data_IF_758555720236
#
_entry.id   IF_758555720236
#
_cell.length_a   1.000
_cell.length_b   1.000
_cell.length_c   1.000
_cell.angle_alpha   90.00
_cell.angle_beta   90.00
_cell.angle_gamma   90.00
#
_symmetry.space_group_name_H-M   'P 1'
#
loop_
_entity.id
_entity.type
_entity.pdbx_description
1 polymer ?
#
# COMPACT_ATOMS: atom_id res chain seq x y z
N UNK A 1 -13.55 -16.74 22.60
CA UNK A 1 -13.59 -15.85 21.19
C UNK A 1 -12.35 -15.34 20.82
N UNK A 2 -11.54 -16.21 20.82
CA UNK A 2 -10.05 -15.67 20.45
C UNK A 2 -9.13 -16.42 19.71
N UNK A 3 -9.03 -16.50 18.38
CA UNK A 3 -8.71 -17.28 17.61
C UNK A 3 -8.66 -17.27 15.86
N UNK A 4 -9.62 -16.44 15.42
CA UNK A 4 -9.88 -16.23 14.19
C UNK A 4 -8.99 -15.09 13.42
N UNK A 5 -8.62 -14.17 14.19
CA UNK A 5 -7.62 -12.82 13.86
C UNK A 5 -6.13 -13.16 13.51
N UNK A 6 -5.61 -14.65 14.09
CA UNK A 6 -4.54 -15.00 14.39
C UNK A 6 -3.90 -15.74 13.21
N UNK A 7 -5.23 -16.04 12.80
CA UNK A 7 -4.82 -17.30 11.43
C UNK A 7 -4.83 -16.79 10.49
N UNK A 8 -5.32 -15.81 10.30
CA UNK A 8 -5.72 -14.27 9.15
C UNK A 8 -4.11 -13.86 8.77
N UNK A 9 -3.52 -13.21 9.86
CA UNK A 9 -2.51 -12.78 10.26
C UNK A 9 -1.19 -13.48 9.13
N UNK A 10 -1.18 -14.53 9.97
CA UNK A 10 -0.14 -15.69 9.69
C UNK A 10 -0.25 -15.96 8.02
N UNK A 11 -1.17 -15.85 7.55
CA UNK A 11 -1.35 -16.21 6.00
C UNK A 11 -1.18 -14.80 5.16
N UNK A 12 -1.27 -13.55 5.60
CA UNK A 12 -0.51 -12.60 5.11
C UNK A 12 0.28 -12.25 5.51
N UNK A 13 1.46 -12.73 6.34
CA UNK A 13 2.95 -12.92 6.28
C UNK A 13 3.34 -13.94 5.52
N UNK A 14 2.74 -14.77 5.50
CA UNK A 14 3.36 -16.09 4.32
C UNK A 14 3.07 -15.53 3.00
N UNK A 15 1.93 -14.70 2.66
CA UNK A 15 1.82 -14.03 0.99
C UNK A 15 2.53 -12.88 0.96
N UNK A 16 3.39 -12.03 1.89
CA UNK A 16 3.74 -11.34 1.80
C UNK A 16 5.73 -11.57 1.44
N UNK A 17 5.90 -12.51 2.28
CA UNK A 17 6.98 -13.54 2.53
C UNK A 17 6.91 -13.74 1.05
N UNK A 18 6.20 -13.62 -0.33
CA UNK A 18 6.55 -14.71 -1.10
C UNK A 18 6.15 -13.56 -1.93
N UNK A 19 5.86 -12.78 -1.68
CA UNK A 19 5.48 -11.23 -2.62
C UNK A 19 7.04 -10.82 -2.74
N UNK A 20 8.10 -10.56 -1.69
CA UNK A 20 8.84 -10.01 -1.22
C UNK A 20 10.26 -10.79 -2.15
N UNK A 21 9.89 -12.03 -2.53
CA UNK A 21 10.61 -12.92 -3.32
C UNK A 21 10.94 -12.65 -4.85
N UNK A 22 9.47 -12.06 -5.50
CA UNK A 22 9.36 -11.92 -6.30
C UNK A 22 10.27 -11.17 -7.58
N UNK A 23 10.92 -10.95 -8.51
CA UNK A 23 12.10 -9.53 -9.51
C UNK A 23 10.85 -9.02 -8.97
N UNK A 24 11.57 -7.70 -8.71
CA UNK A 24 10.93 -6.48 -9.40
C UNK A 24 10.30 -6.26 -7.89
N UNK A 25 9.88 -6.30 -6.94
CA UNK A 25 8.47 -6.14 -6.20
C UNK A 25 9.53 -5.14 -5.28
N UNK A 26 9.04 -3.73 -5.10
CA UNK A 26 9.94 -3.13 -3.90
C UNK A 26 9.50 -2.78 -2.77
N UNK A 27 8.26 -2.94 -2.54
CA UNK A 27 7.12 -3.11 -1.68
C UNK A 27 5.87 -3.88 -1.82
N UNK A 28 5.28 -3.50 -0.63
CA UNK A 28 3.81 -4.75 -0.53
C UNK A 28 3.60 -3.85 1.01
N UNK A 29 1.95 -3.51 0.65
CA UNK A 29 1.15 -2.84 2.00
C UNK A 29 -0.17 -3.14 1.99
N UNK A 30 -0.85 -3.38 3.03
CA UNK A 30 -2.21 -4.46 3.32
C UNK A 30 -2.81 -3.77 3.93
N UNK A 31 -3.78 -3.02 3.57
CA UNK A 31 -4.92 -2.02 3.89
C UNK A 31 -6.32 -2.30 3.98
N UNK A 32 -6.90 -2.52 5.44
CA UNK A 32 -7.83 -2.80 5.68
C UNK A 32 -8.84 -2.18 5.07
N UNK A 33 -9.96 -2.86 4.27
CA UNK A 33 -10.60 -2.40 3.48
C UNK A 33 -12.12 -1.22 3.80
N UNK A 34 -12.16 -1.81 4.85
CA UNK A 34 -13.02 -0.78 5.95
C UNK A 34 -12.65 0.43 6.27
N UNK A 35 -11.41 0.45 6.97
CA UNK A 35 -10.88 1.52 7.78
C UNK A 35 -9.92 2.16 7.04
N UNK A 36 -9.36 1.80 6.33
CA UNK A 36 -8.67 2.49 5.37
C UNK A 36 -6.78 2.37 6.25
N UNK A 37 -7.24 1.36 7.41
CA UNK A 37 -5.76 1.56 7.80
C UNK A 37 -4.98 0.35 7.25
N UNK A 38 -3.91 0.79 7.57
CA UNK A 38 -2.61 -0.52 7.53
C UNK A 38 -2.47 -1.47 8.67
N UNK A 39 -2.55 -2.40 8.01
CA UNK A 39 -2.46 -3.63 8.52
C UNK A 39 -0.84 -4.43 8.66
N UNK A 40 -0.15 -4.10 7.45
CA UNK A 40 1.09 -5.14 7.38
C UNK A 40 1.91 -4.36 6.12
N UNK A 41 2.95 -3.58 6.29
CA UNK A 41 4.29 -3.36 5.61
C UNK A 41 5.01 -4.41 5.85
N UNK A 42 5.98 -4.53 4.05
CA UNK A 42 7.03 -5.63 3.88
C UNK A 42 7.32 -4.52 2.79
N UNK A 43 9.11 -4.45 2.61
CA UNK A 43 9.96 -4.46 1.63
C UNK A 43 10.01 -3.11 1.73
N UNK A 44 10.87 -2.31 1.09
CA UNK A 44 11.31 -0.67 0.92
C UNK A 44 10.11 0.30 0.70
N UNK A 45 9.93 0.46 2.35
CA UNK A 45 8.68 1.42 2.32
C UNK A 45 9.17 2.65 2.50
N UNK A 46 10.20 3.33 2.18
CA UNK A 46 10.53 4.79 1.41
C UNK A 46 9.94 4.75 0.17
N UNK A 47 9.94 4.43 -0.69
CA UNK A 47 9.06 4.00 -2.04
C UNK A 47 7.87 4.29 -1.92
N UNK A 48 6.95 4.11 -0.83
CA UNK A 48 5.66 5.10 -0.41
C UNK A 48 5.64 6.05 -0.02
N UNK A 49 6.33 6.96 0.66
CA UNK A 49 6.57 8.11 0.98
C UNK A 49 6.20 9.08 -0.13
N UNK A 50 5.11 9.93 0.32
CA UNK A 50 4.66 11.38 -0.70
C UNK A 50 5.57 12.29 -0.82
N UNK A 51 5.53 12.92 -1.87
CA UNK A 51 6.72 14.18 -2.07
C UNK A 51 6.69 15.04 -1.01
N UNK A 52 5.65 15.26 -0.34
CA UNK A 52 5.46 15.66 0.91
C UNK A 52 6.36 15.18 2.30
N UNK A 53 6.15 14.23 2.65
CA UNK A 53 6.88 13.18 3.38
C UNK A 53 8.35 13.32 3.26
N UNK A 54 8.75 12.79 1.68
CA UNK A 54 10.31 12.84 1.04
C UNK A 54 11.18 13.98 1.62
N UNK A 55 10.39 15.52 1.16
CA UNK A 55 10.71 17.12 1.50
C UNK A 55 11.00 17.14 2.76
N UNK A 56 9.85 16.90 3.72
CA UNK A 56 9.98 16.58 5.47
C UNK A 56 11.30 15.81 5.68
N UNK A 57 11.39 14.20 5.31
CA UNK A 57 12.41 13.89 5.81
C UNK A 57 13.79 14.33 5.42
N UNK A 58 14.05 14.93 4.42
CA UNK A 58 15.41 15.70 3.46
C UNK A 58 15.61 16.56 4.83
N UNK A 59 14.55 17.71 5.12
CA UNK A 59 14.92 18.71 5.78
C UNK A 59 15.64 18.43 7.39
N UNK A 60 14.33 16.92 7.72
CA UNK A 60 14.99 16.50 9.55
C UNK A 60 16.30 15.96 9.06
N UNK A 61 16.80 15.17 8.02
CA UNK A 61 18.31 14.64 8.25
C UNK A 61 19.13 15.73 7.73
N UNK A 62 18.70 17.51 7.22
CA UNK A 62 19.60 17.93 7.94
C UNK A 62 19.99 18.86 9.30
N UNK A 63 18.61 18.10 10.18
CA UNK A 63 18.55 18.93 11.58
C UNK A 63 19.21 17.39 12.12
N UNK A 64 19.72 16.46 12.17
CA UNK A 64 20.56 14.96 12.95
C UNK A 64 19.25 14.83 13.18
N UNK A 65 18.22 14.85 13.26
CA UNK A 65 17.02 14.50 14.30
C UNK A 65 16.31 13.30 14.09
N UNK A 66 16.54 12.51 14.75
CA UNK A 66 16.49 10.70 14.07
C UNK A 66 15.05 10.06 14.88
N UNK A 67 14.59 11.36 16.00
CA UNK A 67 13.45 10.89 15.77
C UNK A 67 12.10 11.54 15.19
N UNK A 68 12.38 12.73 13.99
CA UNK A 68 11.50 13.29 13.68
C UNK A 68 11.56 12.92 11.78
N UNK A 69 12.92 11.92 11.73
CA UNK A 69 12.94 10.99 10.29
C UNK A 69 11.61 9.86 10.48
N UNK A 70 11.73 9.09 11.55
CA UNK A 70 10.80 8.15 11.38
C UNK A 70 9.50 8.25 11.74
N UNK A 71 9.19 9.44 12.38
CA UNK A 71 8.08 10.24 12.49
C UNK A 71 7.26 10.13 11.21
N UNK A 72 8.38 11.40 10.31
CA UNK A 72 7.72 11.88 8.59
C UNK A 72 7.67 10.72 7.97
N UNK A 73 8.31 8.99 8.10
CA UNK A 73 8.16 8.64 6.79
C UNK A 73 6.51 7.54 8.17
N UNK A 74 6.71 7.20 8.60
CA UNK A 74 5.61 6.81 8.87
C UNK A 74 4.05 7.92 8.56
N UNK A 75 4.06 8.66 8.70
CA UNK A 75 3.13 9.77 8.58
C UNK A 75 3.26 9.61 6.73
N UNK A 76 4.23 9.87 6.18
CA UNK A 76 4.06 9.48 4.63
C UNK A 76 3.50 8.28 4.36
N UNK A 77 3.78 6.93 4.80
CA UNK A 77 2.73 5.75 4.28
C UNK A 77 1.31 5.76 5.02
N UNK A 78 0.81 6.36 6.07
CA UNK A 78 -0.52 6.35 6.17
C UNK A 78 -1.07 7.52 5.46
N UNK A 79 -0.77 8.72 4.81
CA UNK A 79 -1.05 9.05 4.00
C UNK A 79 -1.35 9.03 2.05
N UNK A 80 -0.63 7.76 2.28
CA UNK A 80 -0.07 7.03 1.09
C UNK A 80 -1.14 5.90 0.79
N UNK A 81 -1.61 5.23 2.21
CA UNK A 81 -2.90 4.04 2.27
C UNK A 81 -4.09 4.91 2.08
N UNK A 82 -4.53 6.11 2.80
CA UNK A 82 -5.48 6.96 2.50
C UNK A 82 -5.71 6.95 0.99
N UNK A 83 -4.69 7.34 0.35
CA UNK A 83 -4.79 7.94 -0.77
C UNK A 83 -5.55 6.44 -1.88
N UNK A 84 -5.07 5.34 -1.69
CA UNK A 84 -5.17 4.34 -2.12
C UNK A 84 -6.46 3.70 -1.64
N UNK A 85 -6.91 3.80 -0.89
CA UNK A 85 -8.49 3.65 0.18
C UNK A 85 -9.06 4.21 -0.64
N UNK A 86 -9.20 5.59 -0.75
CA UNK A 86 -9.83 6.91 -1.56
C UNK A 86 -10.18 6.14 -2.86
N UNK A 87 -9.13 6.29 -3.52
CA UNK A 87 -8.99 5.84 -5.20
C UNK A 87 -9.59 5.09 -5.56
N UNK A 88 -9.43 3.49 -4.58
CA UNK A 88 -10.26 2.35 -4.45
C UNK A 88 -11.71 2.39 -4.24
N UNK A 89 -12.31 3.40 -3.52
CA UNK A 89 -13.42 3.42 -3.42
C UNK A 89 -14.23 4.14 -4.45
N UNK A 90 -13.89 5.41 -4.75
CA UNK A 90 -14.01 6.27 -6.11
C UNK A 90 -13.75 5.05 -7.36
N UNK A 91 -13.28 4.59 -7.40
CA UNK A 91 -13.07 3.44 -9.09
C UNK A 91 -14.59 2.51 -8.63
N UNK A 92 -14.78 2.02 -7.40
CA UNK A 92 -15.24 1.20 -7.07
C UNK A 92 -16.87 1.61 -7.53
N UNK A 93 -17.10 2.87 -6.67
CA UNK A 93 -18.16 3.59 -7.08
C UNK A 93 -18.68 4.12 -8.89
N UNK A 94 -17.69 3.87 -9.24
CA UNK A 94 -17.78 3.60 -11.21
C UNK A 94 -17.94 3.13 -11.28
N UNK A 95 -17.75 1.76 -10.88
CA UNK A 95 -17.81 0.16 -11.44
C UNK A 95 -19.45 -0.12 -11.68
N UNK A 96 -20.17 0.30 -9.99
CA UNK A 96 -21.42 0.15 -9.60
C UNK A 96 -22.11 0.67 -10.41
N UNK A 97 -22.03 2.04 -10.72
CA UNK A 97 -22.74 2.99 -11.82
C UNK A 97 -22.72 2.39 -12.98
N UNK A 98 -21.31 1.57 -13.65
CA UNK A 98 -21.65 1.09 -14.89
C UNK A 98 -22.47 -0.05 -14.65
N UNK A 99 -22.19 -0.53 -14.16
CA UNK A 99 -23.32 -2.23 -13.67
C UNK A 99 -23.32 -2.62 -12.31
N UNK A 100 -24.38 -2.57 -11.74
CA UNK A 100 -24.54 -3.15 -10.15
C UNK A 100 -24.12 -4.46 -9.57
N UNK A 101 -24.65 -5.20 -11.03
CA UNK A 101 -23.97 -6.89 -10.89
C UNK A 101 -22.73 -7.01 -11.14
N UNK A 102 -21.98 -6.34 -11.35
CA UNK A 102 -20.09 -6.56 -11.38
C UNK A 102 -19.63 -5.88 -10.50
N UNK A 103 -18.22 -6.11 -9.94
CA UNK A 103 -17.88 -5.83 -8.83
C UNK A 103 -15.77 -5.29 -9.34
N UNK A 104 -15.30 -4.40 -8.75
CA UNK A 104 -13.85 -3.84 -9.16
C UNK A 104 -13.22 -5.16 -8.23
N UNK A 105 -12.24 -5.87 -9.03
CA UNK A 105 -11.35 -6.90 -8.64
C UNK A 105 -9.65 -6.71 -8.25
N UNK A 106 -9.45 -5.52 -9.63
CA UNK A 106 -7.72 -5.36 -9.50
C UNK A 106 -7.88 -3.96 -10.41
N UNK A 107 -7.11 -3.29 -9.51
CA UNK A 107 -6.61 -2.02 -9.85
C UNK A 107 -5.00 -1.73 -10.56
N UNK A 108 -4.29 -1.59 -11.94
CA UNK A 108 -2.95 -1.49 -11.58
C UNK A 108 -2.83 -0.39 -12.47
N UNK A 109 -1.89 0.77 -11.87
CA UNK A 109 -1.43 1.66 -12.12
C UNK A 109 0.34 1.70 -12.53
N UNK A 110 0.28 1.73 -14.03
CA UNK A 110 1.67 1.95 -14.45
C UNK A 110 2.23 3.58 -14.65
N UNK A 111 3.35 4.10 -14.06
CA UNK A 111 4.01 4.93 -13.86
C UNK A 111 5.50 5.04 -14.35
N UNK A 112 5.91 6.12 -14.82
CA UNK A 112 7.17 6.12 -16.05
C UNK A 112 8.21 4.98 -14.40
N UNK A 113 8.45 4.81 -13.51
CA UNK A 113 9.02 4.68 -12.48
C UNK A 113 8.66 3.42 -12.25
N UNK A 114 7.40 3.13 -11.40
CA UNK A 114 6.78 2.12 -10.27
C UNK A 114 5.52 1.72 -11.47
N UNK A 115 5.12 0.66 -10.91
CA UNK A 115 3.77 -0.01 -11.06
C UNK A 115 3.11 -0.38 -10.16
N UNK A 116 2.41 0.08 -9.64
CA UNK A 116 1.19 -0.48 -8.44
C UNK A 116 0.31 -1.55 -9.09
N UNK A 117 -0.27 -2.73 -8.13
CA UNK A 117 -1.29 -3.81 -8.61
C UNK A 117 -1.61 -3.20 -6.92
N UNK A 118 -3.18 -3.34 -6.95
CA UNK A 118 -4.01 -3.02 -5.95
C UNK A 118 -5.33 -4.37 -6.21
N UNK A 119 -5.18 -5.59 -5.51
CA UNK A 119 -5.63 -6.33 -5.47
C UNK A 119 -6.79 -6.08 -4.14
N UNK A 120 -8.14 -6.07 -4.64
CA UNK A 120 -9.35 -5.88 -3.61
C UNK A 120 -9.62 -7.32 -3.24
N UNK A 121 -9.65 -7.58 -2.36
CA UNK A 121 -10.02 -9.14 -1.18
C UNK A 121 -11.09 -8.45 -0.24
N UNK A 122 -12.23 -9.08 0.28
CA UNK A 122 -13.53 -8.67 1.12
C UNK A 122 -12.95 -8.14 1.92
N UNK A 123 -11.86 -8.61 3.03
CA UNK A 123 -11.31 -8.15 4.02
C UNK A 123 -10.37 -6.99 3.94
N UNK A 124 -9.35 -6.88 2.92
CA UNK A 124 -8.44 -5.93 2.82
C UNK A 124 -7.97 -5.73 1.38
N UNK A 125 -7.12 -4.59 0.95
CA UNK A 125 -6.28 -4.16 -0.28
C UNK A 125 -5.42 -4.50 -0.08
N UNK A 126 -4.61 -5.94 -0.70
CA UNK A 126 -3.07 -5.75 -0.97
C UNK A 126 -2.77 -5.26 -2.33
N UNK A 127 -1.72 -4.29 -1.69
CA UNK A 127 -1.17 -3.34 -2.98
C UNK A 127 0.43 -3.37 -2.80
N UNK A 128 0.87 -3.89 -4.08
CA UNK A 128 2.44 -4.46 -4.44
C UNK A 128 2.51 -3.16 -5.18
N UNK A 129 4.19 -2.75 -5.37
CA UNK A 129 4.73 -1.64 -5.97
C UNK A 129 5.80 -2.58 -6.72
N UNK A 130 5.68 -2.54 -7.86
CA UNK A 130 7.02 -3.23 -8.97
C UNK A 130 7.80 -1.71 -9.52
N UNK A 131 8.77 -2.41 -9.78
CA UNK A 131 9.66 -1.52 -10.82
C UNK A 131 9.05 -1.79 -12.38
N UNK A 132 9.12 -0.91 -13.25
CA UNK A 132 9.05 -1.00 -14.59
C UNK A 132 9.87 -1.44 -15.71
N UNK A 133 9.72 -2.50 -16.05
CA UNK A 133 10.82 -3.17 -16.67
C UNK A 133 11.02 -1.77 -17.81
N UNK A 134 12.22 -1.49 -17.71
CA UNK A 134 13.00 -0.73 -18.69
C UNK A 134 12.56 -1.14 -20.24
N UNK A 135 11.95 -0.74 -20.69
CA UNK A 135 11.31 -0.93 -22.50
C UNK A 135 12.57 -0.31 -23.13
#
# INVERSE_FOLDING_TARGET
MADVTNGNSAILDEKLSRLSKKPGVKASIVIDRGSGSILKTSGDISVLGTTQSRTASTAASFSNEPAAAEESTSKGIDDFAAMIWKFVNSSGEMVEEMDKDDELRLLRLRTKKHEIVIVLDPKYLLTVIHDTPTS
#
